data_IF_279449594148
#
_entry.id   IF_279449594148
#
_cell.length_a   1.000
_cell.length_b   1.000
_cell.length_c   1.000
_cell.angle_alpha   90.00
_cell.angle_beta   90.00
_cell.angle_gamma   90.00
#
_symmetry.space_group_name_H-M   'P 1'
#
loop_
_entity.id
_entity.type
_entity.pdbx_description
1 polymer ?
#
# COMPACT_ATOMS: atom_id res chain seq x y z
N UNK A 1 -5.14 -32.04 9.71
CA UNK A 1 -5.46 -30.89 8.87
C UNK A 1 -4.83 -29.88 8.27
N UNK A 2 -4.09 -30.05 7.22
CA UNK A 2 -3.38 -28.91 6.93
C UNK A 2 -3.99 -27.43 6.33
N UNK A 3 -4.06 -26.64 7.00
CA UNK A 3 -4.35 -25.54 6.52
C UNK A 3 -3.62 -24.88 5.06
N UNK A 4 -5.04 -24.95 4.21
CA UNK A 4 -4.80 -24.11 3.20
C UNK A 4 -3.95 -23.16 3.71
N UNK A 5 -2.63 -22.81 2.85
CA UNK A 5 -2.62 -21.12 2.74
C UNK A 5 -3.32 -20.14 1.81
N UNK A 6 -3.61 -18.90 2.73
CA UNK A 6 -4.22 -17.82 2.03
C UNK A 6 -3.66 -17.62 0.54
N UNK A 7 -4.51 -17.03 -0.61
CA UNK A 7 -3.97 -16.50 -1.59
C UNK A 7 -4.48 -15.06 -1.34
N UNK A 8 -2.94 -14.52 -2.12
CA UNK A 8 -2.90 -13.01 -1.82
C UNK A 8 -2.58 -12.06 -2.78
N UNK A 9 -4.25 -11.49 -3.43
CA UNK A 9 -3.69 -10.99 -4.80
C UNK A 9 -3.05 -9.64 -4.81
N UNK A 10 -2.60 -9.67 -5.81
CA UNK A 10 -1.78 -8.25 -6.12
C UNK A 10 -1.99 -7.47 -7.60
N UNK A 11 -2.28 -6.45 -7.54
CA UNK A 11 -2.31 -5.88 -9.09
C UNK A 11 -0.91 -5.87 -9.94
N UNK A 12 -0.65 -6.42 -11.04
CA UNK A 12 0.59 -5.99 -11.90
C UNK A 12 -0.11 -5.09 -13.00
N UNK A 13 0.66 -3.77 -13.26
CA UNK A 13 0.51 -2.91 -13.62
C UNK A 13 1.50 -3.06 -15.47
N UNK A 14 1.02 -2.60 -16.37
CA UNK A 14 2.04 -2.42 -17.50
C UNK A 14 3.31 -1.57 -16.98
N UNK A 15 4.25 -1.69 -17.73
CA UNK A 15 5.77 -0.47 -17.46
C UNK A 15 5.97 -0.09 -18.94
N UNK A 16 4.85 0.56 -20.06
CA UNK A 16 5.38 1.07 -21.13
C UNK A 16 6.36 1.65 -21.12
N UNK A 17 7.10 2.55 -20.58
CA UNK A 17 8.50 3.00 -20.26
C UNK A 17 9.91 1.98 -19.98
N UNK A 18 9.50 1.23 -19.43
CA UNK A 18 10.19 0.24 -18.61
C UNK A 18 10.69 -0.80 -19.42
N UNK A 19 9.18 -1.53 -20.06
CA UNK A 19 8.93 -3.11 -20.46
C UNK A 19 7.76 -2.92 -21.64
N UNK A 20 7.87 -2.46 -22.98
CA UNK A 20 6.78 -2.20 -23.66
C UNK A 20 5.97 -3.50 -23.65
N UNK A 21 4.57 -3.53 -23.74
CA UNK A 21 3.60 -4.91 -23.75
C UNK A 21 4.28 -6.34 -22.64
N UNK A 22 4.33 -5.48 -21.63
CA UNK A 22 4.94 -6.56 -20.21
C UNK A 22 4.23 -6.05 -19.44
N UNK A 23 3.73 -6.97 -18.46
CA UNK A 23 3.77 -6.97 -17.38
C UNK A 23 5.05 -6.75 -16.24
N UNK A 24 5.15 -5.83 -15.22
CA UNK A 24 6.12 -5.54 -14.63
C UNK A 24 5.87 -5.96 -13.15
N UNK A 25 6.41 -6.19 -12.07
CA UNK A 25 6.25 -6.67 -10.55
C UNK A 25 7.62 -6.69 -9.76
N UNK A 26 7.97 -5.82 -8.73
CA UNK A 26 8.53 -5.73 -7.90
C UNK A 26 8.88 -7.25 -7.16
N UNK A 27 10.07 -8.43 -7.37
CA UNK A 27 10.02 -9.20 -6.72
C UNK A 27 9.81 -9.26 -4.71
N UNK A 28 10.04 -8.25 -4.45
CA UNK A 28 10.13 -7.64 -3.03
C UNK A 28 8.92 -8.32 -2.43
N UNK A 29 7.85 -7.86 -2.92
CA UNK A 29 6.86 -8.28 -2.61
C UNK A 29 5.75 -9.63 -2.61
N UNK A 30 6.23 -10.44 -3.61
CA UNK A 30 6.16 -11.77 -3.46
C UNK A 30 6.79 -12.29 -2.41
N UNK A 31 8.18 -11.94 -2.78
CA UNK A 31 8.89 -12.48 -1.78
C UNK A 31 8.28 -12.46 -0.24
N UNK A 32 7.96 -11.18 0.33
CA UNK A 32 7.62 -11.31 1.51
C UNK A 32 6.03 -11.59 1.78
N UNK A 33 5.04 -11.53 0.80
CA UNK A 33 4.10 -12.69 1.37
C UNK A 33 4.26 -14.07 1.27
N UNK A 34 5.18 -14.55 0.72
CA UNK A 34 5.91 -15.78 0.57
C UNK A 34 6.23 -16.35 1.77
N UNK A 35 6.94 -15.09 2.56
CA UNK A 35 7.87 -15.18 3.87
C UNK A 35 6.94 -15.03 4.98
N UNK A 36 5.85 -14.43 4.81
CA UNK A 36 4.48 -14.42 5.83
C UNK A 36 4.00 -15.87 5.36
N UNK A 37 4.02 -16.78 4.79
CA UNK A 37 3.10 -18.10 4.38
C UNK A 37 1.58 -17.71 3.70
N UNK A 38 1.86 -16.74 2.85
CA UNK A 38 0.51 -16.51 1.62
C UNK A 38 1.04 -17.35 0.66
N UNK A 39 0.21 -17.15 -0.63
CA UNK A 39 0.14 -17.84 -2.13
C UNK A 39 -0.05 -16.39 -2.50
N UNK A 40 1.33 -15.59 -3.15
CA UNK A 40 1.08 -14.21 -3.87
C UNK A 40 0.62 -14.85 -5.39
N UNK A 41 -0.70 -14.00 -5.76
CA UNK A 41 -1.56 -14.28 -6.85
C UNK A 41 -1.16 -12.57 -7.64
N UNK A 42 -0.80 -12.83 -8.57
CA UNK A 42 -0.75 -11.26 -9.87
C UNK A 42 -1.95 -11.24 -10.62
N UNK A 43 -2.67 -10.11 -10.15
CA UNK A 43 -3.60 -9.99 -10.96
C UNK A 43 -3.60 -8.92 -11.77
N UNK A 44 -3.44 -8.97 -13.44
CA UNK A 44 -2.94 -8.33 -14.59
C UNK A 44 -4.20 -7.38 -14.48
N UNK A 45 -4.07 -6.39 -14.75
CA UNK A 45 -4.70 -5.37 -15.88
C UNK A 45 -5.20 -5.51 -16.84
N UNK A 46 -6.54 -5.92 -17.37
CA UNK A 46 -7.19 -6.27 -18.77
C UNK A 46 -8.36 -5.42 -19.07
N UNK A 47 -8.00 -4.12 -18.49
CA UNK A 47 -9.35 -3.13 -19.51
C UNK A 47 -10.70 -3.67 -19.39
N UNK A 48 -10.43 -4.98 -19.06
CA UNK A 48 -12.41 -5.59 -18.73
C UNK A 48 -12.66 -4.77 -17.19
N UNK A 49 -14.19 -4.08 -17.03
CA UNK A 49 -14.41 -3.45 -16.29
C UNK A 49 -14.88 -4.82 -14.90
N UNK A 50 -15.40 -5.76 -15.13
CA UNK A 50 -15.51 -7.07 -14.98
C UNK A 50 -14.55 -7.58 -13.93
N UNK A 51 -13.26 -7.56 -14.18
CA UNK A 51 -12.67 -8.28 -14.20
C UNK A 51 -12.51 -8.46 -12.42
N UNK A 52 -12.23 -7.18 -11.87
CA UNK A 52 -12.59 -6.97 -10.07
C UNK A 52 -13.12 -7.94 -9.60
N UNK A 53 -14.44 -8.41 -9.93
CA UNK A 53 -15.21 -9.00 -9.69
C UNK A 53 -15.22 -10.65 -9.72
N UNK A 54 -14.59 -10.70 -10.50
CA UNK A 54 -13.82 -12.51 -11.01
C UNK A 54 -12.62 -12.46 -10.17
N UNK A 55 -11.75 -11.46 -10.15
CA UNK A 55 -10.43 -11.06 -9.10
C UNK A 55 -10.66 -11.48 -7.80
N UNK A 56 -11.84 -10.97 -7.03
CA UNK A 56 -12.17 -11.12 -5.21
C UNK A 56 -12.36 -12.27 -5.12
N UNK A 57 -13.02 -13.25 -6.57
CA UNK A 57 -13.49 -14.41 -6.11
C UNK A 57 -12.56 -15.49 -5.58
N UNK A 58 -11.39 -15.00 -6.35
CA UNK A 58 -9.90 -15.55 -6.56
C UNK A 58 -9.13 -16.25 -5.11
N UNK A 59 -9.25 -14.64 -4.48
CA UNK A 59 -8.04 -14.08 -3.37
C UNK A 59 -8.45 -13.76 -2.03
N UNK A 60 -8.06 -14.45 -0.56
CA UNK A 60 -8.46 -14.54 0.81
C UNK A 60 -7.87 -13.23 0.79
N UNK A 61 -6.84 -12.30 0.52
CA UNK A 61 -6.80 -10.87 1.03
C UNK A 61 -6.25 -10.31 -0.34
N UNK A 62 -5.87 -8.41 -0.12
CA UNK A 62 -5.66 -8.01 -0.85
C UNK A 62 -4.27 -6.93 -0.28
N UNK A 63 -3.01 -7.04 -1.34
CA UNK A 63 -1.74 -6.67 -1.41
C UNK A 63 -2.04 -5.08 -2.19
N UNK A 64 -1.83 -4.15 -2.00
CA UNK A 64 -1.62 -2.98 -2.40
C UNK A 64 -0.46 -2.29 -2.92
N UNK A 65 0.34 -2.29 -4.05
CA UNK A 65 1.90 -2.23 -3.62
C UNK A 65 2.25 -1.42 -4.18
N UNK A 66 3.09 -0.31 -4.19
CA UNK A 66 3.43 0.77 -4.77
C UNK A 66 3.70 0.49 -5.80
N UNK A 67 3.81 2.22 -6.76
CA UNK A 67 3.42 2.42 -8.21
C UNK A 67 3.71 3.50 -8.50
N UNK A 68 3.03 3.88 -10.01
CA UNK A 68 2.76 5.22 -10.18
C UNK A 68 1.62 6.37 -9.79
N UNK A 69 1.98 7.36 -9.56
CA UNK A 69 1.11 8.24 -9.46
C UNK A 69 -0.60 7.98 -9.22
N UNK A 70 -1.03 8.21 -8.05
CA UNK A 70 -2.18 8.00 -8.49
C UNK A 70 -3.32 9.25 -9.08
N UNK A 71 -4.09 8.86 -10.06
CA UNK A 71 -4.65 9.82 -11.10
C UNK A 71 -5.10 10.98 -10.22
N UNK A 72 -5.19 12.24 -10.43
CA UNK A 72 -5.58 13.86 -9.76
C UNK A 72 -6.87 13.65 -9.84
N UNK A 73 -7.96 13.60 -10.55
CA UNK A 73 -9.19 13.09 -11.28
C UNK A 73 -10.16 12.73 -9.77
N UNK A 74 -9.77 11.34 -9.30
CA UNK A 74 -10.14 10.36 -8.69
C UNK A 74 -10.19 11.09 -7.66
N UNK A 75 -9.39 11.95 -6.90
CA UNK A 75 -9.63 12.94 -5.25
C UNK A 75 -10.63 14.55 -6.04
N UNK A 76 -10.61 14.73 -7.02
CA UNK A 76 -11.30 15.94 -7.60
C UNK A 76 -9.93 17.13 -7.61
N UNK A 77 -8.79 16.71 -8.05
CA UNK A 77 -8.24 17.86 -8.81
C UNK A 77 -7.54 17.59 -10.14
N UNK A 78 -7.02 18.96 -10.51
CA UNK A 78 -5.89 18.90 -11.47
C UNK A 78 -5.06 18.51 -11.46
N UNK A 79 -3.70 17.69 -12.17
CA UNK A 79 -2.75 17.42 -12.64
C UNK A 79 -2.12 18.47 -12.22
N UNK A 80 -0.83 18.35 -11.34
CA UNK A 80 0.18 19.35 -11.32
C UNK A 80 1.23 19.13 -12.43
N UNK A 81 2.13 19.87 -12.43
CA UNK A 81 3.81 19.35 -13.40
C UNK A 81 4.20 18.27 -13.35
N UNK A 82 4.46 18.15 -12.02
CA UNK A 82 5.19 16.89 -11.25
C UNK A 82 4.50 15.69 -11.17
N UNK A 83 2.95 15.61 -11.50
CA UNK A 83 2.40 14.05 -11.72
C UNK A 83 2.69 13.77 -13.34
N UNK A 84 3.53 13.13 -13.73
CA UNK A 84 4.08 12.69 -15.01
C UNK A 84 4.16 11.16 -15.22
N UNK A 85 3.36 10.46 -14.63
CA UNK A 85 3.06 8.95 -14.64
C UNK A 85 2.10 8.44 -13.56
N UNK A 86 0.98 8.15 -14.92
CA UNK A 86 -0.39 7.56 -13.90
C UNK A 86 -0.72 6.47 -14.38
N UNK A 87 -1.59 5.40 -14.24
CA UNK A 87 -1.91 4.17 -14.70
C UNK A 87 -3.71 4.29 -14.57
N UNK A 88 -4.22 4.82 -15.09
CA UNK A 88 -5.55 5.33 -14.65
C UNK A 88 -6.21 4.08 -14.70
N UNK A 89 -6.38 2.87 -15.65
CA UNK A 89 -6.63 1.03 -15.86
C UNK A 89 -6.36 0.48 -14.54
N UNK A 90 -5.37 0.75 -13.85
CA UNK A 90 -5.01 0.19 -12.87
C UNK A 90 -5.30 0.83 -11.40
N UNK A 91 -5.64 2.19 -11.80
CA UNK A 91 -6.21 2.68 -10.35
C UNK A 91 -7.91 2.29 -10.74
N UNK A 92 -8.58 2.22 -11.33
CA UNK A 92 -10.10 1.66 -11.45
C UNK A 92 -9.87 0.63 -10.95
N UNK A 93 -9.47 -0.63 -11.56
CA UNK A 93 -9.18 -1.92 -10.93
C UNK A 93 -8.95 -1.85 -9.56
N UNK A 94 -8.18 -1.65 -8.85
CA UNK A 94 -7.59 -1.17 -7.64
C UNK A 94 -8.83 -0.81 -6.81
N UNK A 95 -8.71 -0.03 -7.20
CA UNK A 95 -10.21 1.01 -6.53
C UNK A 95 -11.75 -0.12 -6.72
N UNK A 96 -11.70 -0.52 -7.30
CA UNK A 96 -13.06 -1.48 -7.44
C UNK A 96 -12.86 -2.83 -6.42
N UNK A 97 -11.72 -3.43 -6.60
CA UNK A 97 -11.35 -4.57 -5.68
C UNK A 97 -11.04 -4.02 -4.33
N UNK A 98 -10.77 -2.57 -3.79
CA UNK A 98 -10.79 -2.02 -2.34
C UNK A 98 -12.05 -2.08 -1.74
N UNK A 99 -12.78 -1.74 -2.31
CA UNK A 99 -14.73 -1.43 -1.91
C UNK A 99 -15.00 -2.83 -2.27
N UNK A 100 -14.81 -3.98 -3.15
CA UNK A 100 -15.26 -5.55 -2.94
C UNK A 100 -14.97 -6.21 -1.68
N UNK A 101 -13.31 -5.61 -1.88
CA UNK A 101 -12.72 -6.44 -0.75
C UNK A 101 -12.90 -6.09 1.22
N UNK A 102 -12.99 -5.02 1.05
CA UNK A 102 -13.85 -4.29 2.52
C UNK A 102 -15.42 -5.28 2.86
N UNK A 103 -16.09 -4.39 1.59
CA UNK A 103 -17.83 -5.36 1.39
C UNK A 103 -17.37 -6.73 1.79
N UNK A 104 -16.91 -7.45 1.61
CA UNK A 104 -16.66 -8.77 1.30
C UNK A 104 -15.82 -9.24 2.89
N UNK A 105 -15.72 -8.04 3.78
CA UNK A 105 -14.41 -8.07 4.95
C UNK A 105 -13.24 -8.98 4.37
N UNK A 106 -13.00 -8.47 3.54
CA UNK A 106 -11.38 -9.19 3.46
C UNK A 106 -10.25 -7.89 3.87
N UNK A 107 -9.35 -8.54 4.77
CA UNK A 107 -8.36 -7.49 4.72
C UNK A 107 -7.37 -7.26 3.69
N UNK A 108 -7.19 -6.33 3.60
CA UNK A 108 -6.41 -5.18 2.55
C UNK A 108 -5.38 -4.40 3.17
N UNK A 109 -4.17 -4.53 2.76
CA UNK A 109 -2.44 -4.12 3.38
C UNK A 109 -2.44 -3.93 2.11
N UNK A 110 -1.92 -1.87 2.40
CA UNK A 110 -1.38 -0.76 1.09
C UNK A 110 -0.36 -0.43 1.62
N UNK A 111 0.63 -0.47 0.48
CA UNK A 111 1.59 -0.05 1.13
C UNK A 111 2.67 1.20 -0.28
N UNK A 112 2.74 2.62 0.49
CA UNK A 112 3.04 3.57 -0.38
C UNK A 112 1.77 4.53 -1.17
N UNK A 113 2.17 3.80 -2.80
CA UNK A 113 0.58 4.15 -3.56
C UNK A 113 -0.46 3.22 -3.28
N UNK A 114 -0.48 2.25 -2.69
CA UNK A 114 -1.62 1.69 -2.14
C UNK A 114 -2.14 2.41 -0.76
N UNK A 115 -1.25 2.82 0.12
CA UNK A 115 -1.83 3.68 1.14
C UNK A 115 -2.67 4.64 0.34
N UNK A 116 -2.10 5.39 -0.94
CA UNK A 116 -2.64 6.68 -1.43
C UNK A 116 -3.68 6.53 -1.90
N UNK A 117 -4.06 5.13 -2.53
CA UNK A 117 -5.27 4.90 -3.44
C UNK A 117 -6.22 4.51 -2.47
N UNK A 118 -6.00 3.72 -1.22
CA UNK A 118 -6.89 3.30 -0.14
C UNK A 118 -7.44 4.87 0.96
N UNK A 119 -6.51 6.02 1.06
CA UNK A 119 -7.13 6.86 1.50
C UNK A 119 -8.19 7.60 0.21
N UNK A 120 -7.92 7.43 -0.77
CA UNK A 120 -8.55 8.20 -2.15
C UNK A 120 -10.41 7.55 -2.03
N UNK A 121 -9.67 6.18 -2.30
CA UNK A 121 -11.14 5.20 -2.68
C UNK A 121 -12.16 5.45 -1.17
N UNK A 122 -12.27 6.24 -0.25
CA UNK A 122 -12.95 6.60 1.02
C UNK A 122 -12.92 8.47 0.81
N UNK A 123 -12.71 8.75 -0.27
CA UNK A 123 -12.55 10.20 -0.37
C UNK A 123 -12.05 11.20 0.35
N UNK A 124 -10.97 11.07 0.69
CA UNK A 124 -9.72 11.38 1.25
C UNK A 124 -8.94 12.32 -0.07
N UNK A 125 -7.98 12.74 0.05
CA UNK A 125 -7.45 13.75 -0.93
C UNK A 125 -5.72 13.46 -0.51
N UNK A 126 -4.85 14.03 -1.31
CA UNK A 126 -2.96 13.63 -1.66
C UNK A 126 -2.39 15.31 -2.07
N UNK A 127 -1.18 15.13 -0.96
CA UNK A 127 -0.40 16.39 -1.93
C UNK A 127 0.41 15.31 -3.63
N UNK A 128 0.06 16.04 -4.40
CA UNK A 128 0.60 15.60 -5.78
C UNK A 128 1.85 15.57 -5.55
N UNK A 129 2.32 16.37 -4.78
CA UNK A 129 4.08 16.38 -4.70
C UNK A 129 4.45 17.50 -3.50
N UNK A 130 5.18 16.41 -2.60
CA UNK A 130 5.64 17.11 -1.26
C UNK A 130 6.77 18.37 -1.53
N UNK A 131 7.23 18.12 -2.54
CA UNK A 131 8.67 19.22 -2.33
C UNK A 131 8.00 20.23 -3.10
N UNK A 132 6.63 20.75 -3.36
CA UNK A 132 5.94 21.70 -3.99
C UNK A 132 4.82 22.67 -3.30
N UNK A 133 3.90 21.41 -2.55
CA UNK A 133 2.91 21.77 -2.22
C UNK A 133 3.17 21.77 -0.62
N UNK A 134 3.91 21.22 0.35
CA UNK A 134 4.45 20.73 1.67
C UNK A 134 5.64 21.24 1.94
N UNK A 135 5.90 22.62 2.63
CA UNK A 135 6.98 23.05 3.14
C UNK A 135 7.80 21.77 4.58
N UNK A 136 8.81 20.65 3.84
CA UNK A 136 9.36 20.03 4.11
C UNK A 136 10.95 20.15 3.97
N UNK A 137 11.35 19.57 5.42
CA UNK A 137 13.17 19.48 5.24
C UNK A 137 13.54 18.05 5.06
N UNK A 138 12.34 16.74 5.17
CA UNK A 138 12.48 15.43 5.00
C UNK A 138 12.67 15.37 3.63
N UNK A 139 13.62 14.69 3.21
CA UNK A 139 13.63 13.20 1.64
C UNK A 139 12.75 12.88 2.06
N UNK A 140 11.27 12.75 1.37
CA UNK A 140 11.19 11.30 1.50
C UNK A 140 11.29 10.44 0.06
N UNK A 141 12.31 10.96 -0.95
CA UNK A 141 12.57 10.53 -2.03
C UNK A 141 14.16 9.99 -1.99
N UNK A 142 14.07 9.16 -1.44
CA UNK A 142 15.62 8.91 -0.94
C UNK A 142 16.26 8.38 -2.45
N UNK A 143 17.96 8.06 -2.58
CA UNK A 143 18.25 7.53 -3.68
C UNK A 143 18.03 5.99 -3.87
N UNK A 144 17.25 5.34 -5.12
CA UNK A 144 17.32 4.22 -5.50
C UNK A 144 17.96 3.02 -5.27
N UNK A 145 19.54 3.17 -5.33
CA UNK A 145 19.88 2.38 -5.07
C UNK A 145 20.44 1.66 -3.74
N UNK A 146 19.62 2.88 -2.27
CA UNK A 146 20.12 2.53 -0.64
C UNK A 146 18.62 2.31 -0.69
N UNK A 147 17.71 1.17 -1.54
CA UNK A 147 15.76 1.24 -1.10
C UNK A 147 15.87 0.56 0.36
N UNK A 148 16.63 -0.11 0.62
CA UNK A 148 16.53 -1.37 1.84
C UNK A 148 17.50 -0.77 3.06
N UNK A 149 17.52 0.23 3.19
CA UNK A 149 18.23 1.35 4.03
C UNK A 149 17.18 2.21 4.92
N UNK A 150 16.90 2.15 6.15
CA UNK A 150 15.75 3.43 6.09
C UNK A 150 16.48 4.75 6.80
N UNK A 151 16.09 6.06 6.26
CA UNK A 151 16.34 6.98 6.00
C UNK A 151 16.08 8.09 6.96
N UNK A 152 14.83 8.05 7.25
CA UNK A 152 13.58 8.84 8.14
C UNK A 152 13.37 8.17 9.11
N UNK A 153 12.96 8.91 10.47
CA UNK A 153 11.97 7.99 11.37
C UNK A 153 10.41 8.41 11.39
N UNK A 154 10.15 7.57 11.84
CA UNK A 154 7.88 8.26 12.13
C UNK A 154 7.81 7.31 13.57
N UNK A 155 7.09 8.01 14.11
CA UNK A 155 6.27 8.22 15.46
C UNK A 155 5.14 7.64 15.37
N UNK A 156 5.39 6.45 16.09
CA UNK A 156 3.81 5.50 15.40
C UNK A 156 2.61 5.73 17.04
N UNK A 157 1.26 5.14 16.53
CA UNK A 157 0.61 5.38 17.66
C UNK A 157 0.39 4.17 18.11
N UNK A 158 0.95 3.89 19.63
CA UNK A 158 1.03 1.94 20.39
C UNK A 158 -0.21 1.58 20.24
N UNK A 159 -1.39 2.35 20.68
CA UNK A 159 -2.77 2.05 20.63
C UNK A 159 -3.54 1.58 19.16
N UNK A 160 -2.82 1.79 18.01
CA UNK A 160 -2.93 1.10 16.96
C UNK A 160 -2.93 -0.37 16.75
N UNK A 161 -3.45 -0.38 15.68
CA UNK A 161 -3.03 -2.00 14.73
C UNK A 161 -1.40 -1.86 14.80
N UNK A 162 -1.27 -0.92 13.74
CA UNK A 162 0.22 -1.07 13.15
C UNK A 162 1.45 -0.91 14.58
N UNK A 163 0.51 -0.33 15.44
CA UNK A 163 1.66 0.24 16.50
C UNK A 163 1.41 -1.28 17.31
N UNK A 164 0.76 -2.06 17.44
CA UNK A 164 0.87 -3.31 18.10
C UNK A 164 1.68 -4.22 17.68
N UNK A 165 1.69 -4.46 15.85
CA UNK A 165 2.24 -5.27 15.25
C UNK A 165 3.87 -4.54 15.16
N UNK A 166 4.21 -3.72 15.59
CA UNK A 166 5.35 -3.23 15.42
C UNK A 166 5.77 -3.12 17.07
N UNK A 167 5.63 -2.90 18.07
CA UNK A 167 5.61 -3.08 19.07
C UNK A 167 6.73 -2.00 19.45
N UNK A 168 7.00 -0.91 18.96
CA UNK A 168 7.63 0.32 19.02
C UNK A 168 6.73 1.88 18.96
N UNK A 169 7.13 2.72 20.08
CA UNK A 169 6.64 3.62 19.69
C UNK A 169 7.41 4.90 18.20
N UNK A 170 8.87 4.45 17.94
CA UNK A 170 9.52 5.08 16.80
C UNK A 170 9.49 4.11 16.10
N UNK A 171 10.22 4.08 14.81
CA UNK A 171 10.97 3.17 14.15
C UNK A 171 11.32 4.12 12.97
N UNK A 172 12.61 3.87 12.32
CA UNK A 172 13.32 4.35 11.18
C UNK A 172 12.82 3.49 10.25
N UNK A 173 12.47 3.97 8.78
CA UNK A 173 12.12 3.46 7.36
C UNK A 173 12.44 4.13 5.93
N UNK A 174 12.32 3.32 5.09
CA UNK A 174 12.60 3.83 4.03
C UNK A 174 11.86 4.70 3.01
N UNK A 175 11.95 5.37 2.23
CA UNK A 175 10.90 6.32 1.67
C UNK A 175 11.16 6.42 -0.22
N UNK A 176 10.44 6.66 -0.64
CA UNK A 176 10.38 6.21 -2.08
C UNK A 176 9.14 7.43 -2.73
N UNK A 177 8.74 8.47 -2.37
CA UNK A 177 7.76 9.13 -2.76
C UNK A 177 7.43 10.45 -2.45
N UNK A 178 7.16 10.95 -3.48
CA UNK A 178 6.95 12.83 -3.50
C UNK A 178 5.16 13.13 -3.50
N UNK A 179 4.16 11.56 -3.68
CA UNK A 179 2.97 12.13 -3.51
C UNK A 179 2.82 11.48 -2.01
N UNK A 180 1.73 11.94 -1.05
CA UNK A 180 1.56 11.73 0.14
C UNK A 180 -0.01 11.94 0.89
N UNK A 181 -1.16 11.32 1.64
CA UNK A 181 -2.08 11.63 2.39
C UNK A 181 -1.59 12.94 2.79
N UNK A 182 -2.89 13.75 2.12
CA UNK A 182 -2.90 15.20 2.23
C UNK A 182 -4.16 15.28 3.73
N UNK A 183 -5.85 15.24 3.09
CA UNK A 183 -7.09 14.85 4.15
C UNK A 183 -6.99 13.22 4.05
N UNK A 184 -7.00 13.05 5.23
CA UNK A 184 -7.49 11.64 5.75
C UNK A 184 -8.88 11.33 5.06
N UNK A 185 -9.29 9.77 4.67
CA UNK A 185 -10.45 9.47 4.76
C UNK A 185 -10.69 9.61 5.69
N UNK A 186 -12.77 9.23 5.59
CA UNK A 186 -13.45 9.19 6.74
C UNK A 186 -13.64 8.03 6.93
N UNK A 187 -13.34 7.40 8.38
CA UNK A 187 -13.38 5.84 9.08
C UNK A 187 -11.57 5.50 8.85
N UNK A 188 -10.56 6.53 8.33
CA UNK A 188 -9.28 6.82 8.98
C UNK A 188 -8.63 6.73 9.91
N UNK A 189 -7.80 6.68 10.63
CA UNK A 189 -6.92 7.39 11.29
C UNK A 189 -5.40 6.81 11.26
N UNK A 190 -4.67 8.27 11.34
CA UNK A 190 -2.97 8.37 11.47
C UNK A 190 -2.48 6.96 12.41
N UNK A 191 -1.70 6.38 12.00
CA UNK A 191 -1.63 5.40 13.03
C UNK A 191 0.28 5.89 12.94
N UNK A 192 0.67 6.28 12.07
CA UNK A 192 2.33 6.71 11.75
C UNK A 192 2.27 8.10 11.61
N UNK A 193 3.82 8.69 11.74
CA UNK A 193 3.84 10.28 11.87
C UNK A 193 4.97 10.36 11.36
N UNK A 194 5.42 11.01 10.24
CA UNK A 194 6.70 11.45 9.64
C UNK A 194 7.35 13.24 10.63
N UNK A 195 8.70 13.41 11.42
CA UNK A 195 8.84 14.66 12.40
C UNK A 195 8.16 15.90 11.85
N UNK A 196 7.94 16.07 10.67
CA UNK A 196 7.54 17.12 9.60
C UNK A 196 5.67 17.03 9.72
N UNK A 197 4.94 16.10 9.88
CA UNK A 197 3.97 15.71 10.17
C UNK A 197 2.81 14.84 8.88
N UNK A 198 3.60 14.50 8.09
CA UNK A 198 3.66 14.06 6.75
C UNK A 198 2.89 12.29 7.33
N UNK A 199 1.83 12.23 7.02
CA UNK A 199 0.67 10.35 7.33
C UNK A 199 1.60 9.43 6.89
N UNK A 200 2.18 8.77 7.40
CA UNK A 200 3.25 7.52 7.27
C UNK A 200 2.67 5.85 7.45
N UNK A 201 1.69 6.44 8.26
CA UNK A 201 0.54 4.94 8.19
C UNK A 201 -0.56 4.79 8.46
N UNK A 202 -2.05 4.52 7.97
CA UNK A 202 -3.32 4.67 8.15
C UNK A 202 -3.79 3.86 8.26
N UNK A 203 -4.82 3.40 8.94
CA UNK A 203 -5.92 2.25 9.57
C UNK A 203 -7.07 2.22 9.43
N UNK A 204 -7.93 1.37 9.18
CA UNK A 204 -9.74 1.72 9.64
C UNK A 204 -9.76 1.37 11.11
N UNK A 205 -10.73 1.25 11.53
CA UNK A 205 -11.43 1.58 12.92
C UNK A 205 -11.51 0.24 13.52
N UNK A 206 -11.92 -1.31 12.35
CA UNK A 206 -12.16 -1.93 12.63
C UNK A 206 -10.41 -3.06 12.18
N UNK A 207 -9.40 -2.78 11.74
CA UNK A 207 -7.81 -2.79 11.64
C UNK A 207 -7.94 -3.83 10.37
N UNK A 208 -9.01 -4.24 9.48
CA UNK A 208 -9.18 -4.79 8.50
C UNK A 208 -8.28 -4.47 7.35
N UNK A 209 -8.59 -2.67 7.34
CA UNK A 209 -7.57 -2.11 6.16
C UNK A 209 -6.34 -1.44 6.99
N UNK A 210 -5.58 -1.61 6.20
CA UNK A 210 -3.96 -0.97 7.09
C UNK A 210 -3.13 -0.89 6.15
N UNK A 211 -2.15 0.25 6.19
CA UNK A 211 -1.38 0.82 4.87
C UNK A 211 0.04 1.00 5.77
N UNK A 212 1.19 1.60 5.17
CA UNK A 212 1.94 2.24 5.47
C UNK A 212 2.67 2.84 3.71
N UNK A 213 3.47 4.35 4.42
CA UNK A 213 3.73 4.80 2.97
C UNK A 213 5.20 4.42 2.92
N UNK A 214 5.87 3.87 3.63
CA UNK A 214 7.06 3.23 3.55
C UNK A 214 7.03 2.12 2.57
N UNK A 215 8.74 1.71 2.43
CA UNK A 215 8.24 0.07 1.81
C UNK A 215 8.72 -1.18 2.87
N UNK A 216 7.69 -1.66 3.33
CA UNK A 216 8.30 -2.56 4.55
C UNK A 216 9.09 -4.08 3.74
N UNK A 217 8.60 -4.15 2.06
CA UNK A 217 9.06 -5.31 1.64
C UNK A 217 10.31 -5.19 1.08
N UNK A 218 11.24 -3.87 1.22
CA UNK A 218 12.37 -3.88 0.29
C UNK A 218 13.37 -3.96 2.31
N UNK A 219 12.96 -4.10 3.51
CA UNK A 219 12.98 -3.75 4.36
C UNK A 219 13.04 -5.45 5.23
N UNK A 220 12.07 -6.20 5.15
CA UNK A 220 11.46 -7.52 5.75
C UNK A 220 13.21 -8.28 5.34
N UNK A 221 13.91 -8.52 4.63
CA UNK A 221 15.22 -9.36 4.38
C UNK A 221 16.21 -9.37 5.37
N UNK A 222 16.55 -7.34 5.83
CA UNK A 222 17.09 -7.19 6.69
C UNK A 222 16.71 -7.40 8.03
N UNK A 223 15.58 -6.48 8.70
CA UNK A 223 14.85 -6.72 9.34
C UNK A 223 13.79 -7.09 9.54
N UNK A 224 13.68 -8.35 10.64
CA UNK A 224 12.70 -8.75 11.04
C UNK A 224 11.13 -8.18 11.58
N UNK A 225 11.57 -7.02 12.13
CA UNK A 225 11.01 -6.05 13.01
C UNK A 225 9.36 -5.44 12.25
N UNK A 226 9.69 -6.23 10.13
CA UNK A 226 8.79 -5.78 9.53
C UNK A 226 7.70 -6.36 9.01
N UNK A 227 8.12 -7.97 9.42
CA UNK A 227 7.16 -9.12 9.03
C UNK A 227 6.25 -9.02 9.76
N UNK A 228 5.56 -8.66 11.13
CA UNK A 228 4.36 -8.48 11.52
C UNK A 228 3.18 -8.08 10.15
N UNK A 229 3.92 -6.61 9.70
CA UNK A 229 3.04 -6.51 8.86
C UNK A 229 2.37 -7.50 7.89
N UNK A 230 2.96 -8.48 7.17
CA UNK A 230 2.92 -8.91 6.37
C UNK A 230 1.93 -10.12 6.98
N UNK A 231 2.30 -10.58 8.22
CA UNK A 231 1.66 -12.11 8.58
C UNK A 231 0.57 -11.58 9.26
N UNK A 232 0.04 -10.54 9.87
CA UNK A 232 -0.97 -9.79 9.83
C UNK A 232 -2.44 -10.01 8.83
N UNK A 233 -1.67 -9.43 7.33
CA UNK A 233 -2.64 -10.09 6.30
C UNK A 233 -2.85 -11.04 6.06
N UNK A 234 -1.86 -12.16 6.46
CA UNK A 234 -2.00 -13.84 6.38
C UNK A 234 -3.14 -14.42 7.57
N UNK A 235 -2.78 -13.93 8.58
CA UNK A 235 -3.47 -14.34 9.84
C UNK A 235 -5.17 -13.90 9.84
N UNK A 236 -5.55 -12.58 9.04
CA UNK A 236 -6.71 -12.12 8.77
C UNK A 236 -7.77 -12.49 7.34
N UNK A 237 -6.24 -13.03 6.38
CA UNK A 237 -7.09 -14.00 5.72
C UNK A 237 -7.38 -15.68 6.06
N UNK A 238 -6.54 -16.20 6.75
CA UNK A 238 -7.02 -17.70 7.38
C UNK A 238 -7.84 -17.46 8.45
N UNK A 239 -8.04 -16.61 8.68
CA UNK A 239 -9.22 -16.37 9.90
C UNK A 239 -10.61 -16.19 9.40
N UNK A 240 -10.56 -15.74 8.12
CA UNK A 240 -11.51 -15.39 7.12
C UNK A 240 -12.78 -16.67 6.36
N UNK A 241 -11.47 -17.66 6.20
CA UNK A 241 -11.26 -19.56 5.95
C UNK A 241 -12.22 -20.20 6.42
N UNK A 242 -12.58 -19.77 7.81
CA UNK A 242 -12.90 -20.75 8.24
C UNK A 242 -14.33 -19.95 9.60
#
# INVERSE_FOLDING_TARGET
MTSTKPIIGMVIGTAPKLAPGKHVFNTPYVDAVTMAGGIPLLLPVTGDAAAAEQYIGLIDGLLLPGGADVTPALYGQEPVPQVTYVMEEQDRLELALIHLAYGRGMPVFGICRGMQLMNVAYGGTLYQDLPTQYPTLIAHAQDMSIRSQPTHSVTILQDSLVGKLLGMDALSVNSYHHQAVNKIADGFVVSATAPDGVAEAIESADGRMYAVQWHPEELVPRYERFRPLFRQLIEQACARKH
#
